data_IF_421516842489
#
_entry.id   IF_421516842489
#
_cell.length_a   1.000
_cell.length_b   1.000
_cell.length_c   1.000
_cell.angle_alpha   90.00
_cell.angle_beta   90.00
_cell.angle_gamma   90.00
#
_symmetry.space_group_name_H-M   'P 1'
#
loop_
_entity.id
_entity.type
_entity.pdbx_description
1 polymer ?
#
# COMPACT_ATOMS: atom_id res chain seq x y z
N UNK A 1 12.85 6.34 5.48
CA UNK A 1 12.46 4.46 5.39
C UNK A 1 12.49 4.52 3.41
N UNK A 2 13.84 4.18 3.14
CA UNK A 2 13.89 4.21 1.51
C UNK A 2 14.56 3.27 0.82
N UNK A 3 14.14 1.73 1.40
CA UNK A 3 14.50 0.36 0.65
C UNK A 3 13.14 -0.55 0.66
N UNK A 4 12.82 -1.70 -0.09
CA UNK A 4 11.84 -1.86 0.16
C UNK A 4 12.17 -3.32 1.07
N UNK A 5 13.09 -3.23 1.75
CA UNK A 5 13.19 -4.50 2.57
C UNK A 5 12.87 -3.71 4.46
N UNK A 6 13.28 -2.05 4.22
CA UNK A 6 13.10 -1.24 4.97
C UNK A 6 11.72 -1.35 5.10
N UNK A 7 10.71 -1.46 4.43
CA UNK A 7 9.03 -0.93 4.23
C UNK A 7 8.44 -2.35 4.62
N UNK A 8 8.76 -3.66 3.85
CA UNK A 8 8.70 -5.00 4.32
C UNK A 8 8.52 -5.35 6.08
N UNK A 9 9.46 -5.09 6.61
CA UNK A 9 10.40 -5.34 7.92
C UNK A 9 9.28 -4.28 8.61
N UNK A 10 9.10 -2.95 8.56
CA UNK A 10 8.05 -2.22 9.06
C UNK A 10 6.78 -2.55 9.40
N UNK A 11 6.09 -3.54 8.34
CA UNK A 11 5.10 -3.60 8.41
C UNK A 11 4.48 -4.93 8.11
N UNK A 12 5.87 -5.58 8.97
CA UNK A 12 5.90 -7.07 8.80
C UNK A 12 4.73 -7.67 9.89
N UNK A 13 4.20 -7.17 11.60
CA UNK A 13 3.92 -8.15 12.33
C UNK A 13 2.19 -6.62 11.88
N UNK A 14 1.79 -6.32 11.43
CA UNK A 14 1.10 -5.17 10.74
C UNK A 14 0.19 -5.70 9.97
N UNK A 15 -1.36 -4.49 9.63
CA UNK A 15 -2.05 -5.00 8.53
C UNK A 15 -1.65 -5.39 6.92
N UNK A 16 -0.11 -4.71 6.93
CA UNK A 16 0.34 -4.89 5.26
C UNK A 16 0.72 -6.19 5.51
N UNK A 17 1.69 -6.51 6.09
CA UNK A 17 2.02 -8.18 6.72
C UNK A 17 0.91 -9.17 6.66
N UNK A 18 0.19 -9.02 7.27
CA UNK A 18 -0.79 -10.16 7.55
C UNK A 18 -1.90 -9.90 6.15
N UNK A 19 -1.83 -9.47 5.46
CA UNK A 19 -2.43 -9.20 4.18
C UNK A 19 -1.20 -9.83 3.46
N UNK A 20 -0.46 -9.75 3.32
CA UNK A 20 0.77 -9.80 2.24
C UNK A 20 1.18 -9.29 1.01
N UNK A 21 1.23 -8.01 1.09
CA UNK A 21 1.56 -6.94 0.72
C UNK A 21 3.30 -7.16 0.97
N UNK A 22 3.99 -6.99 -0.21
CA UNK A 22 5.00 -7.02 -0.55
C UNK A 22 5.65 -5.78 -1.36
N UNK A 23 6.56 -4.66 -0.76
CA UNK A 23 6.99 -3.75 -1.43
C UNK A 23 8.40 -4.06 -2.25
N UNK A 24 8.17 -3.75 -3.51
CA UNK A 24 9.32 -3.37 -4.57
C UNK A 24 9.80 -3.09 -4.86
N UNK A 25 9.20 -1.49 -4.29
CA UNK A 25 10.56 -0.04 -4.88
C UNK A 25 10.04 0.55 -3.47
N UNK A 26 11.03 1.44 -2.68
CA UNK A 26 11.06 2.17 -2.47
C UNK A 26 11.85 3.34 -2.22
N UNK A 27 11.42 4.59 -3.32
CA UNK A 27 11.36 5.95 -3.17
C UNK A 27 11.26 7.16 -2.72
N UNK A 28 11.44 8.10 -2.66
CA UNK A 28 10.63 9.47 -1.84
C UNK A 28 9.67 9.78 -3.47
N UNK A 29 9.74 9.61 -4.58
CA UNK A 29 9.15 9.85 -5.98
C UNK A 29 8.08 8.48 -6.27
N UNK A 30 8.16 7.42 -5.77
CA UNK A 30 7.42 6.77 -6.07
C UNK A 30 7.39 5.16 -5.11
N UNK A 31 6.66 4.68 -4.70
CA UNK A 31 6.47 3.47 -3.38
C UNK A 31 5.40 2.71 -4.95
N UNK A 32 6.27 1.14 -4.70
CA UNK A 32 5.48 0.03 -5.27
C UNK A 32 5.91 -1.43 -4.35
N UNK A 33 4.16 -1.62 -4.66
CA UNK A 33 3.99 -2.64 -4.22
C UNK A 33 2.99 -4.11 -4.82
N UNK A 34 3.08 -4.90 -3.97
CA UNK A 34 2.37 -6.50 -4.96
C UNK A 34 1.44 -7.15 -4.07
N UNK A 35 0.30 -7.64 -3.99
CA UNK A 35 -0.46 -8.77 -3.40
C UNK A 35 -0.84 -9.84 -4.06
N UNK A 36 -0.80 -11.09 -3.58
CA UNK A 36 -1.14 -12.15 -4.30
C UNK A 36 -2.70 -11.77 -3.96
N UNK A 37 -2.90 -12.65 -5.11
CA UNK A 37 -4.77 -12.25 -4.64
C UNK A 37 -5.09 -13.87 -4.30
N UNK A 38 -5.46 -14.23 -3.36
CA UNK A 38 -6.10 -15.57 -2.49
C UNK A 38 -7.32 -15.06 -1.80
N UNK A 39 -8.28 -16.39 -1.56
CA UNK A 39 -9.67 -16.71 -0.98
C UNK A 39 -9.85 -15.79 0.03
N UNK A 40 -8.85 -15.42 1.13
CA UNK A 40 -8.67 -15.08 2.21
C UNK A 40 -9.07 -13.11 2.28
N UNK A 41 -8.78 -12.67 1.02
CA UNK A 41 -8.76 -11.39 0.13
C UNK A 41 -9.81 -11.11 -0.46
N UNK A 42 -10.61 -12.12 -0.77
CA UNK A 42 -11.89 -11.75 -1.51
C UNK A 42 -13.06 -11.52 -1.21
N UNK A 43 -13.82 -11.01 -1.49
CA UNK A 43 -15.52 -10.57 -1.15
C UNK A 43 -16.36 -12.08 -1.19
N UNK A 44 -17.36 -12.18 -0.64
CA UNK A 44 -18.26 -13.42 -0.78
C UNK A 44 -19.05 -13.53 -1.68
N UNK A 45 -18.98 -12.76 -2.88
CA UNK A 45 -19.16 -12.70 -4.27
C UNK A 45 -18.49 -12.97 -5.30
N UNK A 46 -17.27 -14.24 -5.03
CA UNK A 46 -15.92 -14.47 -5.89
C UNK A 46 -15.10 -13.25 -6.68
N UNK A 47 -15.44 -12.10 -6.35
CA UNK A 47 -14.55 -11.23 -6.61
C UNK A 47 -13.72 -10.41 -5.70
N UNK A 48 -12.53 -10.13 -6.08
CA UNK A 48 -11.36 -9.33 -5.20
C UNK A 48 -12.39 -8.65 -4.11
N UNK A 49 -12.03 -8.27 -2.91
CA UNK A 49 -12.43 -7.29 -2.02
C UNK A 49 -11.81 -6.00 -2.31
N UNK A 50 -13.03 -4.95 -2.50
CA UNK A 50 -12.53 -3.15 -2.32
C UNK A 50 -11.68 -3.07 -1.34
N UNK A 51 -11.50 -3.65 -0.34
CA UNK A 51 -10.98 -3.05 1.09
C UNK A 51 -9.71 -3.92 0.67
N UNK A 52 -9.28 -4.94 0.48
CA UNK A 52 -8.10 -5.34 0.13
C UNK A 52 -7.26 -4.54 -1.01
N UNK A 53 -7.73 -4.38 -2.07
CA UNK A 53 -6.98 -2.88 -3.51
C UNK A 53 -6.77 -1.28 -2.24
N UNK A 54 -7.74 -1.16 -1.50
CA UNK A 54 -7.94 0.17 -0.69
C UNK A 54 -6.90 -0.13 0.26
N UNK A 55 -5.84 -0.69 1.21
CA UNK A 55 -5.64 -1.40 2.00
C UNK A 55 -4.12 -1.27 1.12
N UNK A 56 -4.04 -2.13 0.03
CA UNK A 56 -2.54 -1.98 -1.05
C UNK A 56 -2.55 -0.60 -1.37
N UNK A 57 -3.77 -0.03 -1.45
CA UNK A 57 -3.34 1.54 -2.39
C UNK A 57 -3.13 2.70 -0.96
N UNK A 58 -3.21 2.43 0.15
CA UNK A 58 -2.94 2.87 1.29
C UNK A 58 -1.72 3.26 2.27
N UNK A 59 -1.88 1.87 2.02
CA UNK A 59 -0.29 1.09 2.85
C UNK A 59 1.30 1.91 1.80
N UNK A 60 0.86 1.49 0.51
CA UNK A 60 1.85 2.42 -0.44
C UNK A 60 1.84 4.35 -0.76
N UNK A 61 0.54 4.47 -0.28
CA UNK A 61 0.73 6.10 0.45
C UNK A 61 1.33 6.36 1.21
N UNK A 62 0.85 6.13 2.13
CA UNK A 62 1.37 6.04 3.53
C UNK A 62 2.50 5.65 3.71
N UNK A 63 3.14 4.91 3.09
CA UNK A 63 4.76 4.41 3.43
C UNK A 63 5.41 5.85 2.31
N UNK A 64 5.12 6.15 1.25
CA UNK A 64 5.28 7.42 0.52
C UNK A 64 5.62 8.44 1.61
N UNK A 65 4.03 8.83 2.23
CA UNK A 65 4.42 9.67 3.08
C UNK A 65 5.51 9.38 3.84
N UNK A 66 6.02 8.47 5.02
CA UNK A 66 6.96 7.97 5.75
C UNK A 66 8.26 8.56 5.13
N UNK A 67 8.55 8.17 3.70
CA UNK A 67 10.02 8.56 2.64
C UNK A 67 10.17 9.79 2.55
N UNK A 68 8.90 10.72 2.39
CA UNK A 68 9.15 12.15 2.67
C UNK A 68 8.66 12.92 4.07
N UNK A 69 8.98 12.38 5.24
CA UNK A 69 8.51 12.67 6.49
C UNK A 69 9.69 14.00 6.67
N UNK A 70 9.45 15.20 7.15
CA UNK A 70 10.76 16.06 7.64
C UNK A 70 11.47 15.50 8.83
N UNK A 71 12.97 16.03 9.33
CA UNK A 71 13.30 15.35 10.26
C UNK A 71 12.44 16.20 11.57
N UNK A 72 12.32 15.28 12.57
CA UNK A 72 11.49 15.07 13.96
C UNK A 72 10.43 14.68 13.33
N UNK A 73 9.95 14.74 12.44
CA UNK A 73 8.47 14.11 12.26
C UNK A 73 8.39 12.51 12.78
N UNK A 74 7.16 12.20 13.80
CA UNK A 74 6.94 11.16 14.16
C UNK A 74 6.44 9.99 13.36
N UNK A 75 5.59 10.38 12.50
CA UNK A 75 4.50 9.43 11.46
C UNK A 75 3.51 10.59 10.79
N UNK A 76 2.82 9.81 10.19
CA UNK A 76 1.45 10.42 9.22
C UNK A 76 -0.10 9.80 9.45
N UNK A 77 -0.99 10.29 9.46
CA UNK A 77 -1.84 9.36 9.40
C UNK A 77 -2.48 9.87 8.23
N UNK A 78 -3.00 8.72 7.39
CA UNK A 78 -4.71 8.90 5.93
C UNK A 78 -5.25 9.82 6.45
N UNK A 79 -5.53 10.97 6.31
CA UNK A 79 -6.82 12.11 6.61
C UNK A 79 -8.19 11.24 5.76
N UNK A 80 -8.06 11.31 4.36
CA UNK A 80 -9.00 11.11 3.37
C UNK A 80 -8.33 10.08 2.10
N UNK A 81 -9.23 8.92 1.47
CA UNK A 81 -8.87 8.32 0.22
C UNK A 81 -10.19 7.84 -0.32
N UNK A 82 -10.03 8.28 -1.32
CA UNK A 82 -11.20 8.10 -2.42
C UNK A 82 -10.35 7.01 -3.43
N UNK A 83 -11.14 6.41 -4.00
CA UNK A 83 -10.72 4.99 -5.03
C UNK A 83 -12.10 4.78 -6.01
N UNK A 84 -12.19 4.52 -7.09
CA UNK A 84 -12.67 4.05 -7.81
C UNK A 84 -12.19 2.98 -8.64
N UNK A 85 -13.34 1.80 -8.53
CA UNK A 85 -12.94 -0.02 -9.12
C UNK A 85 -13.48 0.20 -10.29
N UNK A 86 -12.50 0.07 -11.35
CA UNK A 86 -12.95 -0.08 -13.29
C UNK A 86 -12.73 -1.49 -13.38
N UNK A 87 -12.17 -2.22 -12.56
CA UNK A 87 -12.41 -3.51 -12.91
C UNK A 87 -11.75 -4.63 -11.68
N UNK A 88 -11.90 -6.10 -11.81
CA UNK A 88 -11.46 -6.69 -10.35
C UNK A 88 -10.59 -7.97 -10.94
N UNK A 89 -9.77 -8.21 -10.26
CA UNK A 89 -8.95 -9.85 -10.32
C UNK A 89 -9.49 -10.32 -9.38
N UNK A 90 -9.26 -11.97 -10.22
CA UNK A 90 -10.15 -13.19 -9.28
C UNK A 90 -8.88 -14.15 -8.97
N UNK A 91 -7.45 -14.17 -9.57
CA UNK A 91 -6.33 -14.71 -9.30
C UNK A 91 -5.03 -14.21 -9.71
N UNK A 92 -3.60 -14.32 -9.60
CA UNK A 92 -2.61 -13.99 -10.02
C UNK A 92 -2.40 -13.39 -8.76
N UNK A 93 -1.96 -11.80 -9.48
CA UNK A 93 -1.26 -10.59 -8.29
C UNK A 93 -1.58 -9.25 -8.88
N UNK A 94 -2.21 -8.21 -7.93
CA UNK A 94 -2.33 -6.98 -8.12
C UNK A 94 -0.91 -5.96 -7.75
N UNK A 95 -0.74 -5.09 -8.15
CA UNK A 95 0.08 -4.31 -8.23
C UNK A 95 -0.39 -3.08 -8.18
N UNK A 96 0.39 -2.29 -6.94
CA UNK A 96 -0.10 -0.63 -6.64
C UNK A 96 1.30 0.10 -7.11
N UNK A 97 1.38 1.25 -7.34
CA UNK A 97 1.97 2.38 -7.36
C UNK A 97 1.52 3.76 -6.94
N UNK A 98 2.13 3.90 -6.10
CA UNK A 98 1.63 5.62 -5.42
C UNK A 98 3.22 6.84 -6.08
N UNK A 99 2.55 7.63 -6.33
CA UNK A 99 3.81 8.88 -6.43
C UNK A 99 2.83 9.88 -6.18
N UNK A 100 3.60 11.13 -5.21
CA UNK A 100 3.50 12.00 -4.10
C UNK A 100 2.80 13.03 -5.44
N UNK A 101 1.83 13.72 -5.35
CA UNK A 101 1.31 14.68 -6.54
C UNK A 101 1.27 16.28 -5.93
N UNK A 102 1.67 16.41 -4.39
CA UNK A 102 1.67 17.43 -3.52
C UNK A 102 2.53 17.23 -1.96
N UNK A 103 3.72 17.73 -1.63
CA UNK A 103 4.11 17.12 -0.21
C UNK A 103 3.98 18.79 0.44
N UNK A 104 3.40 18.35 1.36
CA UNK A 104 3.19 19.47 2.45
C UNK A 104 3.79 19.79 3.50
N UNK A 105 4.03 21.01 4.43
CA UNK A 105 5.16 21.11 5.23
C UNK A 105 4.81 20.82 6.38
#
# INVERSE_FOLDING_TARGET
MTSPDQLNAFGAKNLPGYLGIVFTQADPAEIKAELAVREALMAPNGFLHAGSIVTLADSCAGYGCIANLPTGAVGFTTIELKSNHLGTAREGTIACVARPVHLGR
#
